data_IF_181211475211
#
_entry.id   IF_181211475211
#
_cell.length_a   1.000
_cell.length_b   1.000
_cell.length_c   1.000
_cell.angle_alpha   90.00
_cell.angle_beta   90.00
_cell.angle_gamma   90.00
#
_symmetry.space_group_name_H-M   'P 1'
#
loop_
_entity.id
_entity.type
_entity.pdbx_description
1 polymer ?
#
# COMPACT_ATOMS: atom_id res chain seq x y z
N UNK A 1 77.31 -3.79 21.27
CA UNK A 1 77.39 -2.11 20.96
C UNK A 1 76.86 -1.82 20.04
N UNK A 2 77.42 -1.71 18.96
CA UNK A 2 76.68 -1.85 17.44
C UNK A 2 75.11 -2.39 17.50
N UNK A 3 74.44 -3.25 17.70
CA UNK A 3 73.10 -3.44 17.61
C UNK A 3 72.33 -2.45 18.40
N UNK A 4 72.60 -2.14 19.46
CA UNK A 4 71.89 -1.09 20.26
C UNK A 4 71.93 0.25 19.65
N UNK A 5 73.45 0.68 18.81
CA UNK A 5 73.14 2.14 17.90
C UNK A 5 72.16 2.10 17.08
N UNK A 6 72.57 0.80 16.11
CA UNK A 6 71.22 0.58 15.22
C UNK A 6 70.16 0.94 15.62
N UNK A 7 69.48 0.34 16.94
CA UNK A 7 68.08 0.03 17.01
C UNK A 7 67.99 1.42 17.37
N UNK A 8 68.38 2.11 18.38
CA UNK A 8 68.32 3.27 18.43
C UNK A 8 68.10 4.48 17.35
N UNK A 9 69.07 4.63 16.30
CA UNK A 9 68.61 5.06 15.59
C UNK A 9 68.27 4.69 14.51
N UNK A 10 67.07 3.57 14.41
CA UNK A 10 65.94 3.52 13.34
C UNK A 10 65.14 4.11 14.51
N UNK A 11 64.58 3.98 15.92
CA UNK A 11 63.71 4.42 16.61
C UNK A 11 63.80 5.89 16.41
N UNK A 12 64.86 6.67 16.63
CA UNK A 12 65.22 8.59 16.27
C UNK A 12 64.76 8.65 14.98
N UNK A 13 64.59 7.88 13.91
CA UNK A 13 63.78 7.78 12.37
C UNK A 13 62.65 7.60 12.55
N UNK A 14 61.78 7.08 13.49
CA UNK A 14 60.39 6.68 13.46
C UNK A 14 59.52 5.73 12.76
N UNK A 15 61.00 4.44 12.73
CA UNK A 15 60.62 3.36 12.44
C UNK A 15 60.19 2.69 13.82
N UNK A 16 58.99 2.00 14.01
CA UNK A 16 58.33 1.21 14.97
C UNK A 16 59.48 0.44 15.78
N UNK A 17 59.16 0.18 16.90
CA UNK A 17 60.15 -0.46 17.68
C UNK A 17 60.25 -2.18 17.39
N UNK A 18 59.41 -2.81 16.44
CA UNK A 18 59.48 -4.08 15.89
C UNK A 18 60.22 -4.53 14.87
N UNK A 19 60.11 -3.38 13.94
CA UNK A 19 60.76 -3.57 12.69
C UNK A 19 62.00 -2.87 12.83
N UNK A 20 62.13 -1.96 14.07
CA UNK A 20 63.50 -1.36 14.41
C UNK A 20 64.69 -2.62 15.37
N UNK A 21 63.72 -3.64 16.08
CA UNK A 21 64.53 -4.51 16.77
C UNK A 21 65.00 -5.85 15.47
N UNK A 22 64.45 -6.16 15.23
CA UNK A 22 64.44 -7.27 14.07
C UNK A 22 64.98 -6.99 12.99
N UNK A 23 65.74 -5.32 12.36
CA UNK A 23 66.86 -5.09 11.72
C UNK A 23 68.00 -5.01 12.14
N UNK A 24 67.99 -4.24 13.31
CA UNK A 24 69.36 -4.49 14.66
C UNK A 24 69.81 -5.49 14.29
N UNK A 25 68.39 -6.58 15.05
CA UNK A 25 69.04 -7.85 15.33
C UNK A 25 69.91 -9.06 14.24
N UNK A 26 69.33 -8.86 13.04
CA UNK A 26 70.19 -9.11 11.68
C UNK A 26 71.25 -7.99 11.50
N UNK A 27 72.26 -7.31 12.75
CA UNK A 27 73.27 -6.70 12.31
C UNK A 27 73.44 -5.62 11.17
N UNK A 28 72.50 -5.00 10.83
CA UNK A 28 71.89 -4.22 9.66
C UNK A 28 73.26 -2.98 10.30
N UNK A 29 73.76 -2.32 9.66
CA UNK A 29 74.20 -1.07 9.82
C UNK A 29 73.35 0.14 9.40
N UNK A 30 72.81 1.11 9.72
CA UNK A 30 71.72 2.59 9.26
C UNK A 30 72.71 3.02 7.50
N UNK A 31 73.95 2.35 7.35
CA UNK A 31 74.55 2.88 6.20
C UNK A 31 74.66 1.66 5.08
N UNK A 32 74.11 0.55 5.20
CA UNK A 32 73.65 -1.06 4.78
C UNK A 32 72.60 -1.09 4.63
N UNK A 33 71.85 -0.54 4.91
CA UNK A 33 69.75 -0.31 4.78
C UNK A 33 69.74 0.94 3.74
N UNK A 34 70.67 1.93 3.43
CA UNK A 34 70.37 2.92 2.52
C UNK A 34 70.93 2.35 0.91
N UNK A 35 71.34 1.24 1.03
CA UNK A 35 71.94 0.25 0.09
C UNK A 35 71.39 -0.76 -0.57
N UNK A 36 70.10 -1.48 0.66
CA UNK A 36 69.33 -2.67 0.29
C UNK A 36 68.00 -2.04 -0.20
N UNK A 37 67.63 -2.99 -1.17
CA UNK A 37 66.44 -2.52 -2.15
C UNK A 37 65.18 -3.37 -1.51
N UNK A 38 63.73 -2.75 -1.66
CA UNK A 38 62.39 -3.37 -1.32
C UNK A 38 62.72 -4.82 -1.26
N UNK A 39 63.00 -5.86 -2.13
CA UNK A 39 62.92 -6.89 -2.62
C UNK A 39 64.00 -7.81 -1.77
N UNK A 40 65.20 -6.61 -1.53
CA UNK A 40 66.01 -7.87 -0.27
C UNK A 40 65.51 -7.34 0.99
N UNK A 41 64.83 -6.41 1.39
CA UNK A 41 64.05 -6.18 2.58
C UNK A 41 63.11 -7.37 3.14
N UNK A 42 62.25 -7.56 2.17
CA UNK A 42 61.32 -8.66 1.83
C UNK A 42 61.95 -10.46 2.17
N UNK A 43 63.04 -10.50 0.61
CA UNK A 43 63.06 -11.83 1.07
C UNK A 43 64.21 -12.35 2.43
N UNK A 44 64.74 -11.30 2.19
CA UNK A 44 65.81 -11.34 3.87
C UNK A 44 65.62 -11.35 4.97
N UNK A 45 64.96 -10.65 4.92
CA UNK A 45 64.45 -10.00 6.69
C UNK A 45 62.77 -10.15 6.83
N UNK A 46 61.99 -11.06 5.96
CA UNK A 46 61.16 -11.36 5.94
C UNK A 46 59.58 -10.16 6.26
N UNK A 47 60.01 -8.84 5.94
CA UNK A 47 58.85 -7.34 6.03
C UNK A 47 58.16 -7.68 4.90
N UNK A 48 57.02 -7.49 5.43
CA UNK A 48 55.76 -7.14 4.73
C UNK A 48 56.36 -5.96 3.80
N UNK A 49 55.32 -6.38 2.29
CA UNK A 49 56.36 -5.19 1.49
C UNK A 49 55.37 -4.04 1.81
N UNK A 50 54.59 -3.46 2.52
CA UNK A 50 54.20 -2.00 3.00
C UNK A 50 55.46 -1.58 3.64
N UNK A 51 55.59 -2.67 4.72
CA UNK A 51 56.95 -2.01 5.88
C UNK A 51 58.42 -1.62 4.92
N UNK A 52 58.60 -2.37 4.16
CA UNK A 52 59.85 -2.33 3.64
C UNK A 52 60.12 -0.81 2.68
N UNK A 53 58.77 -0.40 2.38
CA UNK A 53 58.64 0.64 1.51
C UNK A 53 58.61 1.62 2.46
N UNK A 54 57.37 1.52 3.80
CA UNK A 54 58.01 2.75 5.02
C UNK A 54 59.49 2.82 5.49
N UNK A 55 60.04 1.91 5.34
CA UNK A 55 61.50 1.63 5.81
C UNK A 55 62.56 2.29 5.24
N UNK A 56 62.12 2.06 3.62
CA UNK A 56 63.41 3.01 2.80
C UNK A 56 62.81 4.19 2.65
N UNK A 57 61.37 4.76 2.62
CA UNK A 57 61.53 6.04 2.45
C UNK A 57 61.65 6.93 3.82
N UNK A 58 61.59 6.19 4.88
CA UNK A 58 61.84 6.66 6.57
C UNK A 58 63.70 6.84 6.14
N UNK A 59 64.67 6.06 5.87
CA UNK A 59 66.07 6.22 5.65
C UNK A 59 66.49 7.18 4.77
N UNK A 60 65.55 6.83 3.69
CA UNK A 60 66.43 7.98 2.33
C UNK A 60 65.98 9.42 3.19
N UNK A 61 64.82 9.57 3.79
CA UNK A 61 64.13 11.05 4.52
C UNK A 61 65.64 12.20 5.40
N UNK A 62 65.48 12.81 5.57
CA UNK A 62 66.55 13.49 6.61
C UNK A 62 65.71 13.30 8.12
N UNK A 63 66.20 13.37 9.21
CA UNK A 63 65.80 13.11 10.14
C UNK A 63 65.05 14.59 10.99
N UNK A 64 63.98 13.82 10.85
CA UNK A 64 62.55 14.95 11.17
C UNK A 64 61.72 13.95 12.43
N UNK A 65 61.15 15.25 13.10
CA UNK A 65 60.08 14.93 14.65
C UNK A 65 58.90 14.11 13.92
N UNK A 66 58.59 14.11 12.75
CA UNK A 66 57.21 13.69 12.38
C UNK A 66 57.65 12.04 11.86
N UNK A 67 58.41 11.22 11.69
CA UNK A 67 59.28 10.07 10.85
C UNK A 67 57.96 8.97 11.19
N UNK A 68 57.63 8.72 12.86
CA UNK A 68 57.15 8.05 12.71
C UNK A 68 55.40 8.00 12.85
N UNK A 69 54.45 9.17 12.74
CA UNK A 69 53.54 9.64 11.82
C UNK A 69 53.78 9.18 10.86
N UNK A 70 54.28 9.47 9.58
CA UNK A 70 54.67 9.10 8.16
C UNK A 70 54.93 7.60 8.39
N UNK A 71 55.15 6.98 8.90
CA UNK A 71 55.88 5.74 8.48
C UNK A 71 54.50 5.04 8.81
N UNK A 72 53.55 5.38 9.60
CA UNK A 72 52.25 4.59 10.58
C UNK A 72 51.32 5.34 9.21
N UNK A 73 51.46 6.19 8.73
CA UNK A 73 50.35 7.17 7.74
C UNK A 73 50.34 5.80 6.51
N UNK A 74 51.95 5.90 6.06
CA UNK A 74 52.29 4.88 4.92
C UNK A 74 52.05 3.48 4.97
N UNK A 75 52.20 2.84 6.12
CA UNK A 75 51.81 1.58 6.32
C UNK A 75 50.28 1.42 7.25
N UNK A 76 49.82 2.36 7.42
CA UNK A 76 48.20 1.99 7.85
C UNK A 76 47.25 2.42 6.68
N UNK A 77 47.33 3.53 5.60
CA UNK A 77 46.87 3.74 4.59
C UNK A 77 46.16 2.84 3.41
N UNK A 78 45.92 2.19 3.40
CA UNK A 78 45.41 1.47 2.24
C UNK A 78 45.24 2.28 1.12
N UNK A 79 45.71 2.52 0.17
CA UNK A 79 45.63 2.74 -1.33
C UNK A 79 44.72 3.42 -1.71
N UNK A 80 44.26 4.60 -1.80
CA UNK A 80 42.73 4.99 -1.92
C UNK A 80 43.05 4.85 -3.90
N UNK A 81 42.44 3.73 -4.51
CA UNK A 81 42.22 3.74 -5.80
C UNK A 81 41.04 5.11 -5.68
N UNK A 82 41.86 6.32 -6.47
CA UNK A 82 41.04 7.26 -7.07
C UNK A 82 40.05 6.56 -8.56
N UNK A 83 38.48 6.34 -7.98
CA UNK A 83 38.22 5.53 -8.68
C UNK A 83 37.86 7.21 -9.89
N UNK A 84 37.76 6.71 -10.84
CA UNK A 84 37.61 7.45 -12.11
C UNK A 84 36.60 8.45 -11.77
N UNK A 85 36.37 9.52 -12.05
CA UNK A 85 34.79 10.24 -11.79
C UNK A 85 34.19 9.44 -12.97
N UNK A 86 34.39 8.62 -14.25
CA UNK A 86 33.93 8.08 -15.34
C UNK A 86 33.07 6.96 -14.58
N UNK A 87 33.85 6.15 -13.83
CA UNK A 87 32.77 5.28 -13.22
C UNK A 87 32.08 5.83 -11.95
N UNK A 88 32.29 6.58 -11.08
CA UNK A 88 31.16 7.51 -10.26
C UNK A 88 29.81 7.35 -10.83
N UNK A 89 30.25 7.80 -12.15
CA UNK A 89 29.23 8.35 -13.02
C UNK A 89 28.34 7.07 -13.71
N UNK A 90 29.17 6.38 -14.18
CA UNK A 90 28.88 5.06 -14.56
C UNK A 90 27.60 4.22 -13.79
N UNK A 91 28.63 4.51 -11.96
CA UNK A 91 27.79 3.58 -10.91
C UNK A 91 26.42 4.20 -11.00
N UNK A 92 26.34 5.49 -10.70
CA UNK A 92 25.38 6.19 -10.51
C UNK A 92 23.84 6.36 -11.59
N UNK A 93 25.05 5.70 -13.07
CA UNK A 93 23.47 5.14 -14.22
C UNK A 93 23.11 4.79 -13.91
N UNK A 94 23.65 3.18 -13.59
CA UNK A 94 23.82 1.55 -12.97
C UNK A 94 22.37 1.81 -12.32
N UNK A 95 22.94 2.36 -11.07
CA UNK A 95 21.70 2.63 -10.08
C UNK A 95 20.48 3.10 -10.14
N UNK A 96 20.71 4.70 -11.54
CA UNK A 96 19.27 4.63 -12.16
C UNK A 96 18.42 3.76 -12.64
N UNK A 97 19.31 3.23 -13.57
CA UNK A 97 18.33 2.01 -14.65
C UNK A 97 17.96 0.92 -13.79
N UNK A 98 18.78 0.53 -12.50
CA UNK A 98 17.93 -0.43 -11.58
C UNK A 98 16.74 -0.25 -10.35
N UNK A 99 16.80 1.34 -10.21
CA UNK A 99 15.66 1.75 -9.76
C UNK A 99 14.44 1.72 -10.70
N UNK A 100 14.69 2.43 -12.08
CA UNK A 100 14.13 2.46 -12.94
C UNK A 100 13.07 1.06 -12.57
N UNK A 101 14.40 -0.20 -13.58
CA UNK A 101 13.48 -1.75 -13.79
C UNK A 101 12.41 -1.89 -12.66
N UNK A 102 12.72 -1.49 -11.36
CA UNK A 102 12.14 -1.68 -10.09
C UNK A 102 10.92 -1.34 -9.56
N UNK A 103 10.58 0.00 -10.03
CA UNK A 103 9.62 0.96 -10.57
C UNK A 103 8.73 0.21 -11.36
N UNK A 104 9.40 -0.06 -12.30
CA UNK A 104 8.63 -0.73 -13.52
C UNK A 104 8.34 -2.13 -12.78
N UNK A 105 8.52 -3.09 -12.46
CA UNK A 105 8.02 -4.25 -12.02
C UNK A 105 7.01 -3.80 -10.70
N UNK A 106 7.57 -2.81 -9.91
CA UNK A 106 6.50 -2.57 -8.91
C UNK A 106 4.67 -2.49 -9.62
N UNK A 107 5.10 -1.49 -10.70
CA UNK A 107 3.92 -1.02 -11.40
C UNK A 107 3.16 -2.40 -11.92
N UNK A 108 3.52 -3.32 -12.66
CA UNK A 108 3.33 -4.39 -13.10
C UNK A 108 2.57 -4.93 -12.49
N UNK A 109 3.19 -5.45 -10.75
CA UNK A 109 2.95 -5.85 -9.82
C UNK A 109 1.32 -5.15 -9.71
N UNK A 110 1.18 -4.23 -9.36
CA UNK A 110 0.44 -3.41 -9.07
C UNK A 110 -0.91 -3.29 -9.93
N UNK A 111 -0.62 -3.49 -11.49
CA UNK A 111 -1.71 -3.89 -12.34
C UNK A 111 -2.00 -5.03 -12.08
N UNK A 112 -1.28 -6.04 -11.84
CA UNK A 112 -1.62 -7.45 -11.48
C UNK A 112 -2.52 -7.64 -10.65
N UNK A 113 -2.27 -7.42 -9.61
CA UNK A 113 -3.61 -7.49 -8.40
C UNK A 113 -4.63 -6.59 -8.84
N UNK A 114 -4.69 -5.42 -9.36
CA UNK A 114 -6.24 -4.94 -9.26
C UNK A 114 -6.74 -5.40 -10.41
N UNK A 115 -5.84 -6.07 -11.73
CA UNK A 115 -6.32 -7.49 -12.09
C UNK A 115 -7.11 -8.62 -11.83
N UNK A 116 -6.52 -8.89 -10.84
CA UNK A 116 -6.90 -10.47 -10.10
C UNK A 116 -8.23 -9.77 -9.28
N UNK A 117 -7.73 -8.51 -8.64
CA UNK A 117 -8.71 -8.21 -7.61
C UNK A 117 -10.42 -7.55 -8.67
N UNK A 118 -10.06 -7.03 -10.05
CA UNK A 118 -11.38 -7.08 -10.75
C UNK A 118 -12.00 -8.19 -11.39
N UNK A 119 -11.01 -9.46 -11.63
CA UNK A 119 -11.57 -10.91 -11.82
C UNK A 119 -12.37 -11.36 -10.39
N UNK A 120 -11.56 -11.43 -9.34
CA UNK A 120 -12.65 -11.86 -8.22
C UNK A 120 -14.02 -11.36 -7.65
N UNK A 121 -13.95 -9.45 -8.21
CA UNK A 121 -15.15 -9.28 -7.59
C UNK A 121 -16.23 -9.71 -8.93
N UNK A 122 -15.91 -9.66 -10.20
CA UNK A 122 -17.10 -10.61 -11.10
C UNK A 122 -17.67 -11.82 -10.50
N UNK A 123 -16.64 -12.40 -10.07
CA UNK A 123 -17.11 -13.87 -9.69
C UNK A 123 -18.05 -13.55 -8.30
N UNK A 124 -17.68 -13.04 -7.18
CA UNK A 124 -18.24 -12.53 -6.00
C UNK A 124 -19.59 -12.31 -6.47
N UNK A 125 -19.73 -10.97 -7.49
CA UNK A 125 -21.10 -10.54 -7.71
C UNK A 125 -21.80 -11.93 -8.42
N UNK A 126 -20.95 -12.55 -9.16
CA UNK A 126 -22.18 -13.75 -9.81
C UNK A 126 -22.64 -14.54 -8.52
N UNK A 127 -21.62 -14.90 -7.93
CA UNK A 127 -21.89 -15.94 -6.69
C UNK A 127 -22.76 -15.27 -5.20
N UNK A 128 -23.00 -14.43 -5.59
CA UNK A 128 -23.81 -13.82 -4.55
C UNK A 128 -25.44 -13.20 -5.13
N UNK A 129 -25.11 -13.45 -6.82
CA UNK A 129 -26.63 -13.49 -7.28
C UNK A 129 -27.51 -14.93 -7.36
N UNK A 130 -26.41 -15.98 -7.00
CA UNK A 130 -26.70 -17.46 -7.27
C UNK A 130 -27.28 -17.71 -5.47
N UNK A 131 -26.64 -17.26 -5.03
CA UNK A 131 -27.03 -17.28 -3.61
C UNK A 131 -28.21 -17.35 -3.21
N UNK A 132 -28.44 -15.79 -3.58
CA UNK A 132 -29.76 -15.17 -3.16
C UNK A 132 -31.01 -15.79 -3.91
N UNK A 133 -30.57 -16.15 -5.25
CA UNK A 133 -31.85 -17.52 -6.00
C UNK A 133 -31.82 -18.80 -5.57
N UNK A 134 -30.78 -19.31 -4.86
CA UNK A 134 -31.06 -20.42 -3.61
C UNK A 134 -31.54 -20.11 -2.50
N UNK A 135 -31.38 -19.32 -1.87
CA UNK A 135 -32.37 -18.61 -0.59
C UNK A 135 -33.48 -18.62 -1.54
N UNK A 136 -34.18 -17.71 -2.26
CA UNK A 136 -35.32 -17.68 -2.40
C UNK A 136 -35.97 -19.19 -3.20
N UNK A 137 -35.83 -20.11 -3.55
CA UNK A 137 -36.16 -21.42 -4.03
C UNK A 137 -36.10 -22.47 -2.98
N UNK A 138 -35.07 -22.19 -1.84
CA UNK A 138 -35.05 -22.76 -0.75
C UNK A 138 -36.53 -22.53 0.05
N UNK A 139 -36.87 -21.09 0.21
CA UNK A 139 -38.17 -20.82 0.88
C UNK A 139 -39.08 -21.12 0.37
N UNK A 140 -39.58 -20.82 -0.92
CA UNK A 140 -40.19 -21.68 -1.71
C UNK A 140 -41.03 -23.11 -2.07
N UNK A 141 -39.54 -23.87 -1.49
CA UNK A 141 -39.80 -25.25 -1.33
C UNK A 141 -40.32 -25.65 -0.30
N UNK A 142 -40.65 -24.89 0.85
CA UNK A 142 -41.33 -24.85 2.40
C UNK A 142 -42.32 -24.72 1.92
N UNK A 143 -43.03 -23.50 1.50
CA UNK A 143 -44.29 -23.39 1.40
C UNK A 143 -45.13 -24.23 -0.05
N UNK A 144 -44.49 -24.13 -0.89
CA UNK A 144 -44.96 -24.75 -2.21
C UNK A 144 -46.03 -26.06 -1.40
N UNK A 145 -47.00 -26.42 -2.49
CA UNK A 145 -48.11 -27.13 -1.83
C UNK A 145 -48.07 -28.76 -3.22
N UNK A 146 -47.41 -28.41 -4.51
CA UNK A 146 -47.61 -29.38 -5.55
C UNK A 146 -45.98 -29.90 -5.79
N UNK A 147 -46.20 -31.34 -5.45
CA UNK A 147 -44.84 -31.70 -5.95
C UNK A 147 -44.08 -31.93 -6.97
N UNK A 148 -45.07 -31.99 -7.99
CA UNK A 148 -44.61 -31.22 -9.46
C UNK A 148 -43.69 -29.94 -9.56
N UNK A 149 -44.22 -28.92 -8.59
CA UNK A 149 -43.00 -28.19 -8.91
C UNK A 149 -41.82 -28.04 -7.40
N UNK A 150 -42.24 -28.84 -6.35
CA UNK A 150 -41.37 -29.18 -5.51
C UNK A 150 -39.74 -30.06 -6.38
N UNK A 151 -40.29 -30.67 -7.38
CA UNK A 151 -39.12 -31.35 -8.32
C UNK A 151 -38.60 -30.42 -8.81
N UNK A 152 -39.26 -29.67 -9.11
CA UNK A 152 -38.40 -28.79 -10.48
C UNK A 152 -37.83 -27.70 -9.73
N UNK A 153 -38.38 -27.48 -8.31
CA UNK A 153 -37.49 -25.96 -7.31
C UNK A 153 -36.45 -27.30 -7.18
N UNK A 154 -36.24 -28.41 -6.78
CA UNK A 154 -35.11 -29.06 -6.21
C UNK A 154 -34.20 -29.44 -7.38
N UNK A 155 -34.30 -29.51 -8.55
CA UNK A 155 -33.54 -29.74 -9.97
C UNK A 155 -32.90 -28.16 -9.90
N UNK A 156 -33.70 -27.43 -9.91
CA UNK A 156 -32.81 -25.95 -9.70
C UNK A 156 -32.01 -25.24 -8.66
N UNK A 157 -32.20 -26.10 -7.51
CA UNK A 157 -31.10 -25.59 -6.63
C UNK A 157 -30.43 -26.82 -6.96
N UNK A 158 -29.86 -27.86 -7.23
CA UNK A 158 -28.92 -28.68 -8.05
C UNK A 158 -27.90 -27.86 -8.56
N UNK A 159 -28.54 -27.39 -9.99
CA UNK A 159 -28.22 -26.68 -10.81
C UNK A 159 -27.41 -25.18 -10.06
N UNK A 160 -28.22 -24.65 -9.36
CA UNK A 160 -27.66 -23.65 -9.04
C UNK A 160 -26.27 -24.00 -7.60
N UNK A 161 -26.55 -24.74 -6.94
CA UNK A 161 -25.71 -25.08 -6.06
C UNK A 161 -24.32 -25.93 -6.66
N UNK A 162 -24.35 -26.31 -7.93
CA UNK A 162 -23.30 -26.27 -8.60
C UNK A 162 -22.74 -25.52 -9.42
N UNK A 163 -23.07 -24.19 -9.58
CA UNK A 163 -22.60 -23.04 -10.03
C UNK A 163 -22.06 -22.06 -9.09
N UNK A 164 -22.71 -22.32 -7.71
CA UNK A 164 -22.11 -21.27 -6.12
C UNK A 164 -20.91 -22.30 -5.65
N UNK A 165 -20.76 -23.65 -6.06
CA UNK A 165 -20.07 -24.28 -5.17
C UNK A 165 -18.29 -23.61 -6.27
N UNK A 166 -18.80 -23.89 -7.64
CA UNK A 166 -17.07 -23.60 -8.74
C UNK A 166 -17.06 -22.34 -8.09
N UNK A 167 -17.89 -20.82 -8.32
CA UNK A 167 -17.93 -20.02 -8.23
C UNK A 167 -17.26 -19.30 -6.19
N UNK A 168 -17.33 -19.99 -5.28
CA UNK A 168 -17.05 -20.33 -4.39
C UNK A 168 -15.37 -20.99 -4.18
N UNK A 169 -15.18 -21.74 -5.10
CA UNK A 169 -13.86 -22.05 -4.84
C UNK A 169 -13.19 -21.70 -5.83
N UNK A 170 -13.53 -20.59 -7.01
CA UNK A 170 -12.80 -19.81 -7.79
C UNK A 170 -12.46 -18.59 -6.78
N UNK A 171 -13.30 -18.55 -5.68
CA UNK A 171 -12.77 -17.55 -4.69
C UNK A 171 -12.16 -17.94 -3.48
N UNK A 172 -11.66 -19.09 -3.72
CA UNK A 172 -11.10 -19.46 -2.77
C UNK A 172 -11.40 -19.20 -1.37
N UNK A 173 -12.97 -19.04 -1.26
CA UNK A 173 -13.28 -19.14 0.57
C UNK A 173 -13.60 -20.33 1.12
N UNK A 174 -13.65 -20.00 2.38
CA UNK A 174 -13.82 -21.18 3.80
C UNK A 174 -15.01 -21.52 3.62
N UNK A 175 -15.54 -22.50 3.71
CA UNK A 175 -16.97 -23.31 4.38
C UNK A 175 -17.26 -23.61 2.74
N UNK A 176 -18.98 -23.85 3.03
CA UNK A 176 -19.31 -24.15 1.67
C UNK A 176 -20.38 -23.11 1.34
N UNK A 177 -21.15 -22.89 0.30
CA UNK A 177 -22.04 -21.77 -0.76
C UNK A 177 -23.18 -21.96 0.54
N UNK A 178 -23.63 -22.97 1.14
CA UNK A 178 -24.51 -23.71 2.04
C UNK A 178 -24.51 -22.49 3.18
N UNK A 179 -23.33 -22.70 3.84
CA UNK A 179 -23.49 -21.94 5.07
C UNK A 179 -24.07 -20.46 4.86
N UNK A 180 -23.82 -19.86 3.49
CA UNK A 180 -23.90 -18.70 3.16
C UNK A 180 -25.64 -18.26 3.34
N UNK A 181 -26.06 -19.59 2.84
CA UNK A 181 -27.33 -19.38 2.30
C UNK A 181 -27.96 -19.84 3.50
N UNK A 182 -27.39 -20.77 4.77
CA UNK A 182 -28.05 -21.01 5.48
C UNK A 182 -27.97 -20.05 6.64
N UNK A 183 -26.54 -19.20 6.72
CA UNK A 183 -27.06 -18.15 7.70
C UNK A 183 -28.09 -16.96 7.09
N UNK A 184 -28.39 -16.81 5.92
CA UNK A 184 -29.71 -15.68 5.48
C UNK A 184 -30.74 -16.43 5.58
N UNK A 185 -30.97 -17.60 5.61
CA UNK A 185 -32.00 -18.13 5.78
C UNK A 185 -32.67 -18.49 7.27
N UNK A 186 -31.83 -19.02 8.14
CA UNK A 186 -31.71 -19.52 9.98
C UNK A 186 -31.42 -18.72 10.74
N UNK A 187 -30.19 -17.88 10.45
CA UNK A 187 -29.41 -16.89 11.93
C UNK A 187 -30.44 -15.40 11.10
N UNK A 188 -29.99 -15.45 10.27
CA UNK A 188 -30.47 -13.61 10.06
C UNK A 188 -32.01 -13.35 10.26
N UNK A 189 -32.97 -14.20 10.04
CA UNK A 189 -33.99 -14.11 10.65
C UNK A 189 -34.13 -14.26 11.95
N UNK A 190 -33.26 -14.91 12.84
CA UNK A 190 -33.52 -15.12 13.98
C UNK A 190 -32.68 -13.94 15.05
N UNK A 191 -32.13 -13.21 14.42
CA UNK A 191 -31.39 -12.15 14.50
C UNK A 191 -32.46 -10.68 14.47
N UNK A 192 -32.96 -10.78 13.74
CA UNK A 192 -34.19 -9.65 12.85
C UNK A 192 -35.76 -9.84 13.51
N UNK A 193 -35.52 -11.41 13.69
CA UNK A 193 -37.40 -11.54 13.93
C UNK A 193 -37.45 -11.36 16.09
N UNK A 194 -38.38 -10.96 16.28
CA UNK A 194 -38.46 -10.63 17.44
C UNK A 194 -39.99 -11.69 17.68
N UNK A 195 -40.04 -12.59 18.70
CA UNK A 195 -41.40 -13.34 19.40
C UNK A 195 -41.95 -11.97 19.75
N UNK A 196 -43.25 -12.08 19.64
CA UNK A 196 -44.37 -11.39 20.60
C UNK A 196 -44.42 -11.96 21.99
N UNK A 197 -44.51 -10.63 22.59
CA UNK A 197 -44.42 -11.17 24.35
C UNK A 197 -45.75 -11.55 24.42
N UNK A 198 -47.03 -11.30 23.89
CA UNK A 198 -48.40 -11.87 24.34
C UNK A 198 -48.35 -13.25 23.89
N UNK A 199 -48.27 -13.51 22.04
CA UNK A 199 -48.90 -14.90 21.58
C UNK A 199 -47.40 -15.45 21.43
N UNK A 200 -46.04 -14.72 21.43
CA UNK A 200 -44.97 -15.86 21.44
C UNK A 200 -44.42 -16.18 19.87
N UNK A 201 -45.49 -15.17 18.73
CA UNK A 201 -45.74 -15.37 17.57
C UNK A 201 -43.89 -14.04 17.00
N UNK A 202 -43.94 -15.22 15.63
CA UNK A 202 -42.01 -14.63 15.19
C UNK A 202 -42.40 -13.28 14.31
N UNK A 203 -42.33 -12.30 14.46
CA UNK A 203 -42.37 -10.84 13.89
C UNK A 203 -40.92 -10.10 13.63
N UNK A 204 -41.27 -9.14 12.49
CA UNK A 204 -40.68 -8.45 11.70
C UNK A 204 -40.55 -7.24 12.55
N UNK A 205 -39.79 -6.94 13.44
CA UNK A 205 -39.98 -5.23 13.65
C UNK A 205 -40.30 -4.02 13.00
N UNK A 206 -39.33 -4.24 12.07
CA UNK A 206 -39.55 -3.23 10.67
C UNK A 206 -41.00 -3.01 9.99
N UNK A 207 -41.70 -4.34 10.16
CA UNK A 207 -43.00 -4.53 9.48
C UNK A 207 -44.11 -4.31 11.04
N UNK A 208 -44.02 -4.64 11.84
CA UNK A 208 -44.57 -4.71 12.83
C UNK A 208 -44.57 -3.43 13.66
N UNK A 209 -44.35 -2.16 12.95
CA UNK A 209 -44.36 -0.56 13.63
C UNK A 209 -46.00 -0.36 14.01
N UNK A 210 -46.85 -0.11 14.76
CA UNK A 210 -47.91 0.58 14.78
C UNK A 210 -48.00 1.69 14.04
N UNK A 211 -48.86 1.83 12.88
CA UNK A 211 -48.78 2.73 11.98
C UNK A 211 -49.65 4.14 12.96
N UNK A 212 -51.06 3.91 13.26
CA UNK A 212 -51.94 4.64 14.23
C UNK A 212 -51.09 4.84 15.39
N UNK A 213 -49.89 4.94 15.83
CA UNK A 213 -49.47 5.36 16.50
C UNK A 213 -48.20 5.53 16.35
N UNK A 214 -47.68 6.82 15.35
CA UNK A 214 -46.44 6.93 14.73
C UNK A 214 -45.29 7.91 15.71
N UNK A 215 -46.22 8.40 16.90
CA UNK A 215 -45.60 9.34 17.48
C UNK A 215 -45.01 8.63 18.94
N UNK A 216 -45.07 7.29 18.92
CA UNK A 216 -44.76 6.15 19.82
C UNK A 216 -43.81 5.02 19.33
N UNK A 217 -43.20 4.92 20.25
CA UNK A 217 -41.98 3.51 19.89
C UNK A 217 -42.90 2.15 19.91
N UNK A 218 -44.20 2.09 19.71
CA UNK A 218 -45.18 0.88 19.49
C UNK A 218 -44.95 -0.22 18.50
N UNK A 219 -44.88 -1.36 18.80
CA UNK A 219 -45.40 -2.35 17.71
C UNK A 219 -46.80 -3.11 17.81
N UNK A 220 -47.02 -3.64 16.68
CA UNK A 220 -48.69 -4.48 16.68
C UNK A 220 -47.95 -5.60 16.32
N UNK A 221 -48.47 -6.65 17.05
CA UNK A 221 -48.13 -8.66 16.14
C UNK A 221 -49.53 -8.28 15.83
N UNK A 222 -49.37 -8.90 14.54
CA UNK A 222 -50.31 -8.72 13.55
C UNK A 222 -51.51 -10.77 13.12
N UNK A 223 -50.59 -11.38 14.76
CA UNK A 223 -51.37 -12.67 15.05
C UNK A 223 -52.69 -12.45 15.95
N UNK A 224 -51.92 -12.18 16.81
CA UNK A 224 -53.01 -11.54 18.07
C UNK A 224 -53.86 -10.21 17.98
N UNK A 225 -53.14 -9.13 17.30
CA UNK A 225 -54.06 -7.71 16.64
C UNK A 225 -53.25 -6.78 18.33
N UNK A 226 -52.60 -6.91 19.17
CA UNK A 226 -52.44 -6.66 20.28
C UNK A 226 -50.83 -5.93 20.23
N UNK A 227 -51.26 -4.24 20.48
CA UNK A 227 -49.85 -3.40 20.50
C UNK A 227 -49.18 -3.62 21.92
N UNK A 228 -47.63 -3.67 21.53
CA UNK A 228 -46.80 -3.48 22.96
C UNK A 228 -45.87 -2.42 22.61
N UNK A 229 -45.11 -2.50 23.72
CA UNK A 229 -44.49 -1.58 23.88
C UNK A 229 -42.59 -2.18 23.81
N UNK A 230 -41.28 -1.97 23.38
CA UNK A 230 -40.59 -2.68 23.66
C UNK A 230 -40.17 -2.26 25.21
N UNK A 231 -39.30 -2.65 26.45
CA UNK A 231 -39.11 -2.50 27.38
C UNK A 231 -38.12 -1.52 27.47
N UNK A 232 -37.18 -1.43 26.67
CA UNK A 232 -36.06 -0.28 26.48
C UNK A 232 -36.72 0.70 26.10
N UNK A 233 -38.00 1.29 25.44
CA UNK A 233 -38.60 2.01 25.18
C UNK A 233 -39.31 2.75 26.45
N UNK A 234 -39.78 1.99 27.37
CA UNK A 234 -40.86 2.22 28.18
C UNK A 234 -39.79 2.92 29.39
N UNK A 235 -38.51 2.44 29.36
CA UNK A 235 -37.58 2.62 30.42
C UNK A 235 -37.08 4.20 30.15
N UNK A 236 -36.86 3.91 28.75
CA UNK A 236 -36.21 5.59 28.18
C UNK A 236 -37.28 6.65 28.16
N UNK A 237 -38.38 6.42 28.27
CA UNK A 237 -39.79 7.74 28.60
C UNK A 237 -39.62 7.54 29.75
N UNK A 238 -39.74 6.60 30.42
CA UNK A 238 -40.00 7.41 32.23
C UNK A 238 -38.65 8.14 32.80
N UNK A 239 -37.32 7.79 31.57
CA UNK A 239 -36.21 8.26 32.41
C UNK A 239 -36.29 10.24 31.60
N UNK A 240 -36.91 9.69 30.51
CA UNK A 240 -37.40 11.38 29.76
C UNK A 240 -38.40 12.45 30.86
N UNK A 241 -39.53 11.53 31.03
CA UNK A 241 -40.80 12.42 32.00
C UNK A 241 -40.13 12.65 33.29
N UNK A 242 -39.38 11.58 34.41
CA UNK A 242 -38.65 11.83 35.64
C UNK A 242 -37.61 12.72 35.87
N UNK A 243 -37.57 13.74 34.44
CA UNK A 243 -36.49 15.06 34.34
C UNK A 243 -34.97 14.25 34.35
N UNK A 244 -34.75 13.79 34.15
CA UNK A 244 -33.20 12.90 34.12
C UNK A 244 -32.86 13.52 32.58
N UNK A 245 -33.18 14.54 32.20
CA UNK A 245 -32.46 14.70 30.88
C UNK A 245 -30.85 15.16 30.96
N UNK A 246 -29.97 14.53 30.20
CA UNK A 246 -28.20 14.43 30.41
C UNK A 246 -28.45 16.04 29.74
N UNK A 247 -27.78 16.70 30.68
CA UNK A 247 -27.59 17.77 30.15
C UNK A 247 -25.95 17.88 29.35
N UNK A 248 -26.00 18.31 28.42
CA UNK A 248 -24.44 18.11 27.38
C UNK A 248 -24.52 19.68 27.51
N UNK A 249 -23.52 18.97 28.16
CA UNK A 249 -21.99 20.47 28.03
C UNK A 249 -21.50 20.73 26.76
N UNK A 250 -22.14 21.88 25.93
CA UNK A 250 -21.78 21.55 24.29
C UNK A 250 -19.67 22.39 24.37
N UNK A 251 -19.25 23.07 25.62
CA UNK A 251 -17.92 23.31 25.83
C UNK A 251 -16.94 22.26 26.56
N UNK A 252 -17.63 20.91 27.39
CA UNK A 252 -17.25 20.28 27.54
C UNK A 252 -16.29 19.48 27.00
N UNK A 253 -14.83 19.93 27.65
CA UNK A 253 -13.64 19.12 26.75
C UNK A 253 -13.95 17.41 26.80
N UNK A 254 -13.44 16.76 25.86
CA UNK A 254 -13.09 14.89 25.99
C UNK A 254 -12.78 14.43 27.55
N UNK A 255 -13.85 13.60 27.67
CA UNK A 255 -13.51 12.53 29.41
C UNK A 255 -12.34 12.35 29.45
N UNK A 256 -11.61 11.99 28.18
CA UNK A 256 -10.58 10.71 28.16
C UNK A 256 -9.54 11.98 27.88
N UNK A 257 -8.18 11.91 27.67
CA UNK A 257 -7.08 12.79 27.20
C UNK A 257 -7.19 12.30 25.59
N UNK A 258 -7.50 13.43 24.83
CA UNK A 258 -7.66 12.98 22.79
C UNK A 258 -6.22 12.55 22.64
N UNK A 259 -6.10 11.42 22.02
CA UNK A 259 -4.63 11.15 21.52
C UNK A 259 -4.24 12.17 20.74
N UNK A 260 -3.13 12.64 21.20
CA UNK A 260 -2.28 13.78 20.24
C UNK A 260 -2.87 13.40 18.62
N UNK A 261 -2.98 14.06 17.96
CA UNK A 261 -3.19 14.22 16.38
C UNK A 261 -1.87 13.51 15.94
N UNK A 262 -1.94 12.43 15.34
CA UNK A 262 -0.49 11.53 15.17
C UNK A 262 0.60 12.88 14.56
N UNK A 263 1.42 13.16 15.06
CA UNK A 263 2.00 14.32 14.68
C UNK A 263 2.31 14.34 13.31
N UNK A 264 1.42 15.16 12.71
CA UNK A 264 1.24 15.97 11.59
C UNK A 264 3.42 15.62 11.16
N UNK A 265 3.59 14.53 10.53
CA UNK A 265 4.84 14.56 9.89
C UNK A 265 5.34 15.69 9.53
N UNK A 266 6.18 16.26 9.87
CA UNK A 266 5.75 18.13 10.29
C UNK A 266 6.26 18.13 8.64
N UNK A 267 6.02 19.20 7.62
CA UNK A 267 6.29 19.30 6.81
C UNK A 267 7.55 20.11 6.10
N UNK A 268 8.46 20.08 6.99
CA UNK A 268 9.69 20.66 7.20
C UNK A 268 10.81 19.29 7.31
N UNK A 269 10.16 18.21 8.17
CA UNK A 269 11.28 16.98 8.14
C UNK A 269 10.91 16.90 6.76
N UNK A 270 9.85 16.33 6.17
CA UNK A 270 9.79 15.80 4.11
C UNK A 270 10.41 16.73 3.61
N UNK A 271 10.29 17.86 3.56
CA UNK A 271 11.17 19.35 2.70
C UNK A 271 12.54 19.10 3.12
N UNK A 272 13.08 18.82 4.27
CA UNK A 272 14.32 18.96 4.61
C UNK A 272 15.22 17.68 4.42
N UNK A 273 14.03 16.48 4.08
CA UNK A 273 14.73 14.90 3.64
C UNK A 273 15.26 15.37 2.14
N UNK A 274 14.03 15.83 1.70
CA UNK A 274 13.78 16.09 0.05
C UNK A 274 15.07 17.26 -0.19
N UNK A 275 14.94 18.13 0.23
CA UNK A 275 16.27 19.00 0.63
C UNK A 275 18.02 18.33 0.65
N UNK A 276 18.21 17.32 1.69
CA UNK A 276 18.80 16.86 2.03
C UNK A 276 19.28 15.74 0.71
N UNK A 277 18.43 14.90 0.05
CA UNK A 277 18.42 14.26 -0.86
C UNK A 277 18.73 15.24 -2.33
N UNK A 278 18.15 16.21 -2.59
CA UNK A 278 18.36 16.86 -3.57
C UNK A 278 19.84 17.83 -3.29
N UNK A 279 20.49 17.91 -2.18
CA UNK A 279 21.77 18.16 -1.82
C UNK A 279 22.68 17.22 -1.95
N UNK A 280 22.36 15.73 -1.87
CA UNK A 280 22.87 14.74 -2.35
C UNK A 280 23.11 14.09 -3.85
N UNK A 281 22.21 14.31 -4.84
CA UNK A 281 21.67 13.83 -5.48
C UNK A 281 22.63 14.80 -6.68
N UNK A 282 22.58 15.88 -6.18
CA UNK A 282 22.83 17.35 -7.22
C UNK A 282 21.93 17.97 -8.36
N UNK A 283 20.76 17.26 -8.22
CA UNK A 283 19.67 17.96 -9.14
C UNK A 283 18.98 19.23 -8.57
N UNK A 284 18.62 20.03 -9.87
CA UNK A 284 17.96 21.39 -9.87
C UNK A 284 16.38 20.74 -9.18
N UNK A 285 15.74 21.97 -8.13
CA UNK A 285 14.30 21.40 -7.85
C UNK A 285 13.67 21.53 -8.95
N UNK A 286 13.75 22.48 -10.40
CA UNK A 286 12.55 22.91 -11.42
C UNK A 286 12.89 21.68 -12.63
N UNK A 287 14.14 21.36 -12.51
CA UNK A 287 14.53 19.42 -13.44
C UNK A 287 13.02 18.50 -12.77
N UNK A 288 13.27 18.28 -10.95
CA UNK A 288 12.40 17.44 -10.99
C UNK A 288 10.87 17.69 -10.57
N UNK A 289 10.45 19.23 -10.54
CA UNK A 289 9.26 19.48 -10.87
C UNK A 289 8.69 19.45 -12.11
N UNK A 290 9.83 19.31 -12.86
CA UNK A 290 9.29 19.03 -14.38
C UNK A 290 9.14 17.73 -14.75
N UNK A 291 9.85 16.88 -13.97
CA UNK A 291 10.06 15.57 -14.45
C UNK A 291 8.35 14.88 -13.60
N UNK A 292 7.85 15.79 -12.69
CA UNK A 292 6.71 15.23 -11.61
C UNK A 292 5.41 16.11 -12.69
N UNK A 293 5.69 17.07 -13.09
CA UNK A 293 5.26 17.51 -14.01
C UNK A 293 4.52 16.45 -15.59
N UNK A 294 5.54 15.99 -15.90
CA UNK A 294 5.48 15.29 -17.43
C UNK A 294 5.38 13.39 -16.64
N UNK A 295 5.46 13.32 -15.24
CA UNK A 295 5.02 12.08 -14.67
C UNK A 295 3.79 12.14 -13.97
N UNK A 296 2.37 13.22 -14.49
CA UNK A 296 1.39 13.07 -13.89
C UNK A 296 0.47 12.51 -15.48
N UNK A 297 1.31 11.59 -15.76
CA UNK A 297 0.50 10.50 -16.88
C UNK A 297 0.33 9.09 -16.14
N UNK A 298 0.21 9.58 -14.69
CA UNK A 298 -0.25 8.72 -13.38
C UNK A 298 -1.46 7.85 -13.60
N UNK A 299 -1.52 6.83 -14.39
CA UNK A 299 -2.62 5.90 -14.84
C UNK A 299 -2.87 5.67 -15.97
N UNK A 300 -3.28 4.94 -16.73
CA UNK A 300 -3.95 4.48 -18.04
C UNK A 300 -5.42 4.86 -17.86
N UNK A 301 -6.41 6.11 -17.10
CA UNK A 301 -7.62 6.47 -17.47
C UNK A 301 -7.53 7.42 -18.60
N UNK A 302 -8.42 6.99 -19.20
CA UNK A 302 -8.45 8.49 -20.56
C UNK A 302 -9.13 9.37 -19.55
N UNK A 303 -8.83 10.73 -20.31
CA UNK A 303 -9.43 11.84 -19.25
C UNK A 303 -10.60 11.74 -19.97
N UNK A 304 -12.26 12.51 -19.19
CA UNK A 304 -13.55 12.15 -19.68
C UNK A 304 -14.14 12.91 -20.96
N UNK A 305 -13.57 14.29 -21.11
CA UNK A 305 -13.85 14.75 -22.20
C UNK A 305 -13.20 14.08 -23.50
N UNK A 306 -11.90 13.47 -23.72
CA UNK A 306 -11.05 12.71 -24.74
C UNK A 306 -12.38 11.18 -24.84
N UNK A 307 -12.55 10.91 -23.70
CA UNK A 307 -13.56 9.78 -24.21
C UNK A 307 -14.96 9.51 -24.63
N UNK A 308 -15.48 11.61 -24.28
CA UNK A 308 -16.75 11.40 -24.40
C UNK A 308 -16.67 12.05 -26.16
N UNK A 309 -15.33 13.00 -26.20
CA UNK A 309 -15.39 13.05 -28.06
C UNK A 309 -14.79 11.79 -28.91
N UNK A 310 -14.42 10.56 -28.45
CA UNK A 310 -14.02 9.70 -29.40
C UNK A 310 -15.12 8.63 -29.39
N UNK A 311 -16.37 8.89 -28.08
CA UNK A 311 -17.87 8.32 -28.55
C UNK A 311 -18.34 8.80 -29.40
N UNK A 312 -18.31 10.16 -29.05
CA UNK A 312 -18.85 10.68 -29.95
C UNK A 312 -18.51 10.84 -31.81
N UNK A 313 -17.03 10.90 -31.69
CA UNK A 313 -16.58 10.34 -33.21
C UNK A 313 -16.93 8.85 -33.70
N UNK A 314 -16.92 7.84 -32.87
CA UNK A 314 -17.51 7.02 -33.24
C UNK A 314 -18.21 6.66 -33.62
N UNK A 315 -19.52 6.83 -32.80
CA UNK A 315 -21.17 6.85 -32.67
C UNK A 315 -22.25 7.77 -32.95
N UNK A 316 -21.75 9.05 -32.86
CA UNK A 316 -22.58 10.36 -33.25
C UNK A 316 -23.55 10.74 -32.10
N UNK A 317 -23.48 9.53 -31.18
CA UNK A 317 -24.64 9.40 -29.90
C UNK A 317 -24.03 8.47 -28.69
N UNK A 318 -23.74 8.57 -27.13
CA UNK A 318 -23.64 8.20 -26.27
C UNK A 318 -24.70 7.39 -25.45
N UNK A 319 -24.85 6.11 -25.57
CA UNK A 319 -26.11 5.78 -25.12
C UNK A 319 -25.91 5.16 -23.79
N UNK A 320 -26.73 5.89 -23.27
CA UNK A 320 -26.82 5.78 -21.51
C UNK A 320 -26.60 4.63 -20.43
N UNK A 321 -26.59 3.36 -21.05
CA UNK A 321 -26.83 2.35 -20.49
C UNK A 321 -25.46 1.17 -21.19
N UNK A 322 -25.68 1.26 -22.08
CA UNK A 322 -24.36 0.50 -22.83
C UNK A 322 -23.51 1.23 -22.92
N UNK A 323 -22.76 2.33 -22.48
CA UNK A 323 -21.71 2.99 -22.71
C UNK A 323 -20.96 3.48 -21.56
N UNK A 324 -21.80 3.52 -20.60
CA UNK A 324 -21.74 3.64 -18.91
C UNK A 324 -20.71 2.75 -18.68
N UNK A 325 -21.06 1.87 -18.16
CA UNK A 325 -19.80 0.71 -18.17
C UNK A 325 -18.35 1.47 -18.93
N UNK A 326 -18.57 1.27 -20.03
CA UNK A 326 -17.18 1.45 -20.60
C UNK A 326 -16.59 2.52 -20.20
N UNK A 327 -17.49 3.70 -20.02
CA UNK A 327 -17.01 5.37 -19.82
C UNK A 327 -16.67 4.70 -18.20
N UNK A 328 -17.13 4.24 -17.28
CA UNK A 328 -16.73 4.36 -16.14
C UNK A 328 -14.87 3.34 -15.60
N UNK A 329 -15.00 2.12 -16.81
CA UNK A 329 -14.06 1.53 -17.03
C UNK A 329 -12.38 2.17 -17.56
N UNK A 330 -12.92 3.01 -18.62
CA UNK A 330 -11.77 3.95 -19.17
C UNK A 330 -11.70 5.30 -18.54
N UNK A 331 -12.64 6.20 -17.68
CA UNK A 331 -12.29 7.10 -17.22
C UNK A 331 -12.20 7.19 -15.57
N UNK A 332 -12.53 6.09 -15.01
CA UNK A 332 -12.69 5.79 -13.79
C UNK A 332 -13.55 6.69 -12.96
N UNK A 333 -14.59 7.65 -13.58
CA UNK A 333 -15.35 8.31 -13.12
C UNK A 333 -16.64 7.45 -12.29
N UNK A 334 -17.10 7.75 -11.16
CA UNK A 334 -18.44 7.37 -10.12
C UNK A 334 -19.45 6.97 -11.46
N UNK A 335 -20.41 5.93 -11.19
CA UNK A 335 -21.56 5.63 -11.74
C UNK A 335 -22.63 6.78 -11.54
N UNK A 336 -23.01 7.43 -11.00
CA UNK A 336 -23.76 7.84 -10.29
C UNK A 336 -23.50 9.83 -10.74
N UNK A 337 -22.37 10.07 -11.39
CA UNK A 337 -21.48 11.13 -11.92
C UNK A 337 -21.76 11.33 -13.74
N UNK A 338 -22.18 9.84 -14.27
CA UNK A 338 -22.22 10.01 -16.05
C UNK A 338 -22.45 11.04 -16.43
N UNK A 339 -24.41 11.45 -15.66
CA UNK A 339 -25.80 12.00 -16.42
C UNK A 339 -24.94 13.26 -15.79
N UNK A 340 -24.10 13.80 -15.19
CA UNK A 340 -23.53 15.29 -14.58
C UNK A 340 -22.66 15.51 -16.02
N UNK A 341 -21.96 14.54 -15.77
CA UNK A 341 -20.59 14.79 -16.76
C UNK A 341 -21.07 14.92 -18.35
N UNK A 342 -22.05 14.37 -18.65
CA UNK A 342 -22.73 14.63 -20.07
C UNK A 342 -23.79 16.06 -20.04
N UNK A 343 -23.93 16.43 -19.33
CA UNK A 343 -24.44 17.63 -19.36
C UNK A 343 -23.88 18.82 -19.54
N UNK A 344 -22.40 18.56 -17.96
CA UNK A 344 -20.86 19.44 -18.20
C UNK A 344 -20.42 19.28 -19.40
N UNK A 345 -20.52 18.70 -20.32
CA UNK A 345 -19.92 18.72 -21.67
C UNK A 345 -20.94 18.98 -23.12
N UNK A 346 -22.15 19.72 -22.67
CA UNK A 346 -22.96 20.58 -23.17
C UNK A 346 -23.60 19.89 -24.09
N UNK A 347 -23.80 18.06 -23.74
CA UNK A 347 -24.97 17.16 -24.59
C UNK A 347 -26.28 16.98 -23.84
N UNK A 348 -27.04 16.63 -25.12
CA UNK A 348 -28.42 16.36 -24.63
C UNK A 348 -29.11 15.63 -24.54
N UNK A 349 -30.09 15.15 -23.16
CA UNK A 349 -30.69 13.64 -23.23
C UNK A 349 -31.55 13.44 -23.99
N UNK A 350 -31.94 12.66 -24.96
CA UNK A 350 -33.27 12.43 -25.51
C UNK A 350 -34.28 11.16 -24.64
N UNK A 351 -34.56 11.34 -23.57
CA UNK A 351 -36.01 10.21 -23.14
C UNK A 351 -35.93 9.04 -23.89
N UNK A 352 -36.44 9.41 -25.02
CA UNK A 352 -37.32 8.54 -25.64
C UNK A 352 -36.26 7.40 -26.23
N UNK A 353 -35.19 7.78 -26.49
CA UNK A 353 -34.42 6.65 -27.33
C UNK A 353 -32.56 6.37 -25.97
N UNK A 354 -33.03 6.81 -24.79
CA UNK A 354 -31.52 6.77 -23.71
C UNK A 354 -30.60 7.72 -24.40
N UNK A 355 -30.16 8.38 -25.59
CA UNK A 355 -29.27 8.47 -26.16
C UNK A 355 -28.86 10.18 -25.46
N UNK A 356 -27.22 10.68 -25.47
CA UNK A 356 -26.86 11.69 -25.25
C UNK A 356 -26.00 12.29 -26.85
N UNK A 357 -26.41 13.62 -26.92
CA UNK A 357 -26.08 13.74 -28.55
C UNK A 357 -25.44 15.52 -28.09
N UNK A 358 -25.01 15.69 -29.52
CA UNK A 358 -24.63 17.30 -28.65
C UNK A 358 -25.74 18.48 -29.57
N UNK A 359 -26.46 17.52 -30.33
CA UNK A 359 -27.86 18.44 -30.81
C UNK A 359 -28.79 17.93 -30.01
N UNK A 360 -29.58 18.84 -30.10
CA UNK A 360 -31.02 18.84 -29.82
C UNK A 360 -31.86 18.17 -30.20
N UNK A 361 -32.71 16.62 -30.27
CA UNK A 361 -33.46 17.00 -31.45
C UNK A 361 -34.53 17.18 -31.50
N UNK A 362 -34.74 18.28 -32.04
CA UNK A 362 -36.00 18.99 -32.22
C UNK A 362 -36.92 18.46 -32.83
N UNK A 363 -37.94 17.77 -32.16
CA UNK A 363 -39.23 17.32 -32.67
C UNK A 363 -40.36 17.11 -31.47
#
# INVERSE_FOLDING_TARGET
MAKKDTYLALLRRGIDDTTAQQLADAGLKIGDLKKIDRNMLIENYALKPDIADGVISIINSAHSSHGKERFLASVLAPEKKVDSKIEEIKFKRKQKDVLTELAEQKERLKIAKVEAFRGKKLIMNRLGKTVELIVKLENNLYDEGKDDQKVKIRDQLETRGLEAARDHEMLELEGTPQDIVDFRRKFVPALIFHACPICGDEMDPRQARDQDKPDEWTFICWECEENFTPDLAANVEQRLVNGNRIFIDENKRPRNSVPPKPAAMDFSSVNDMIKQDLAQTGSDADEMSRVVEESTLGGGLMDINDWIDQTLAAKDYIQAQEDREDFILRTGAGATKFNKWMKKAGLYFNKQTGRWTRHKDVR
#
